data_IF_015972379140
#
_entry.id   IF_015972379140
#
_cell.length_a   1.000
_cell.length_b   1.000
_cell.length_c   1.000
_cell.angle_alpha   90.00
_cell.angle_beta   90.00
_cell.angle_gamma   90.00
#
_symmetry.space_group_name_H-M   'P 1'
#
loop_
_entity.id
_entity.type
_entity.pdbx_description
1 polymer ?
#
# COMPACT_ATOMS: atom_id res chain seq x y z
N UNK A 1 2.12 3.54 13.96
CA UNK A 1 2.69 3.03 15.31
C UNK A 1 2.76 1.75 15.41
N UNK A 2 4.15 1.66 16.89
CA UNK A 2 4.03 0.38 16.99
C UNK A 2 2.94 -0.49 17.28
N UNK A 3 2.80 -1.65 16.85
CA UNK A 3 1.37 -2.59 17.53
C UNK A 3 0.10 -1.79 16.66
N UNK A 4 -0.07 -1.33 16.06
CA UNK A 4 -1.05 -1.21 15.26
C UNK A 4 -1.24 -1.85 13.78
N UNK A 5 -2.86 -2.88 13.96
CA UNK A 5 -3.15 -3.15 12.70
C UNK A 5 -3.37 -2.41 11.46
N UNK A 6 -2.56 -2.59 10.40
CA UNK A 6 -2.86 -1.81 9.20
C UNK A 6 -3.83 -2.73 8.46
N UNK A 7 -4.73 -1.42 8.18
CA UNK A 7 -6.14 -2.21 7.22
C UNK A 7 -5.44 -3.10 6.25
N UNK A 8 -6.08 -3.64 5.76
CA UNK A 8 -5.44 -4.69 4.39
C UNK A 8 -6.24 -3.94 3.24
N UNK A 9 -7.25 -2.99 3.54
CA UNK A 9 -7.97 -2.50 2.52
C UNK A 9 -7.14 -0.82 2.01
N UNK A 10 -6.18 -0.54 3.54
CA UNK A 10 -5.92 1.14 2.90
C UNK A 10 -3.95 0.28 2.08
N UNK A 11 -3.79 -0.84 2.91
CA UNK A 11 -2.52 -1.49 1.81
C UNK A 11 -3.18 -1.87 0.71
N UNK A 12 -3.78 -2.73 -0.26
CA UNK A 12 -4.02 -2.64 -1.06
C UNK A 12 -4.21 -1.31 -2.10
N UNK A 13 -4.62 -0.52 -1.36
CA UNK A 13 -5.14 0.79 -1.61
C UNK A 13 -3.19 1.69 -2.21
N UNK A 14 -2.50 1.43 -0.84
CA UNK A 14 -1.70 2.26 -1.64
C UNK A 14 -0.92 1.70 -2.26
N UNK A 15 -0.94 -0.30 -3.15
CA UNK A 15 -0.15 -0.68 -3.94
C UNK A 15 -0.95 -0.23 -5.20
N UNK A 16 -2.49 -0.25 -5.46
CA UNK A 16 -2.82 0.29 -6.45
C UNK A 16 -2.21 1.93 -6.96
N UNK A 17 -2.47 2.99 -5.89
CA UNK A 17 -2.12 4.20 -6.28
C UNK A 17 -0.42 4.28 -6.37
N UNK A 18 0.18 3.56 -6.25
CA UNK A 18 1.76 3.37 -6.47
C UNK A 18 2.31 2.93 -7.61
N UNK A 19 1.32 2.26 -8.32
CA UNK A 19 1.18 1.66 -9.75
C UNK A 19 0.41 2.36 -10.68
N UNK A 20 -0.62 2.85 -10.12
CA UNK A 20 -1.06 4.45 -11.12
C UNK A 20 -0.04 5.48 -11.17
N UNK A 21 0.98 5.80 -10.70
CA UNK A 21 1.67 6.61 -10.72
C UNK A 21 1.78 7.88 -10.05
N UNK A 22 0.94 7.54 -8.75
CA UNK A 22 0.21 8.62 -7.32
C UNK A 22 1.96 8.95 -6.34
N UNK A 23 2.20 9.76 -5.98
CA UNK A 23 3.14 10.10 -5.16
C UNK A 23 3.43 9.59 -3.85
N UNK A 24 4.14 9.33 -3.02
CA UNK A 24 4.24 8.61 -1.51
C UNK A 24 3.50 9.67 -1.02
N UNK A 25 3.85 10.85 -1.01
CA UNK A 25 3.29 12.13 -0.50
C UNK A 25 1.59 12.08 -0.65
N UNK A 26 1.17 11.95 -1.76
CA UNK A 26 -0.34 11.81 -1.79
C UNK A 26 -0.78 10.42 -1.44
N UNK A 27 -0.38 9.81 -1.37
CA UNK A 27 -0.62 8.40 -0.68
C UNK A 27 -0.89 8.28 0.49
N UNK A 28 -0.03 9.10 1.55
CA UNK A 28 0.12 8.98 2.99
C UNK A 28 -1.04 10.26 3.37
N UNK A 29 -0.94 11.33 2.71
CA UNK A 29 -2.28 11.99 2.65
C UNK A 29 -3.80 11.55 2.50
N UNK A 30 -3.81 10.66 1.54
CA UNK A 30 -4.59 10.32 1.12
C UNK A 30 -5.57 8.77 1.89
N UNK A 31 -4.62 8.42 2.30
CA UNK A 31 -4.97 7.02 3.22
C UNK A 31 -4.80 7.27 4.72
N UNK A 32 -4.75 8.49 5.05
CA UNK A 32 -4.07 8.93 6.36
C UNK A 32 -2.86 8.26 7.40
N UNK A 33 -1.58 7.84 6.59
CA UNK A 33 -1.00 6.55 6.64
C UNK A 33 0.20 7.27 6.88
N UNK A 34 1.32 6.46 7.68
CA UNK A 34 2.54 7.65 7.84
C UNK A 34 3.49 7.52 6.69
N UNK A 35 4.19 8.25 5.94
CA UNK A 35 4.98 8.38 4.81
C UNK A 35 6.03 6.65 5.29
N UNK A 36 6.29 6.30 6.68
CA UNK A 36 7.18 4.96 6.39
C UNK A 36 6.36 3.90 6.48
N UNK A 37 4.93 3.86 6.49
CA UNK A 37 3.86 3.20 6.30
C UNK A 37 3.83 2.36 4.74
N UNK A 38 3.84 3.73 4.04
CA UNK A 38 3.40 3.90 2.43
C UNK A 38 5.03 3.24 2.10
N UNK A 39 6.04 3.82 2.13
CA UNK A 39 7.40 3.22 2.04
C UNK A 39 7.52 1.93 2.05
N UNK A 40 6.69 0.86 3.14
CA UNK A 40 6.99 0.13 3.74
C UNK A 40 6.53 -1.31 2.48
N UNK A 41 5.52 -0.92 2.35
CA UNK A 41 4.33 -1.66 1.62
C UNK A 41 4.42 -1.49 0.49
N UNK A 42 4.96 -0.58 -0.37
CA UNK A 42 5.56 -0.40 -1.29
C UNK A 42 6.86 -1.24 -1.41
N UNK A 43 7.49 -1.54 -0.85
CA UNK A 43 9.32 -2.02 -0.72
C UNK A 43 8.57 -3.59 -0.80
N UNK A 44 7.73 -4.16 0.32
CA UNK A 44 7.36 -5.40 0.11
C UNK A 44 6.62 -5.71 -0.87
N UNK A 45 6.27 -4.92 -1.83
CA UNK A 45 5.10 -5.15 -2.85
C UNK A 45 6.74 -5.77 -3.82
N UNK A 46 7.97 -4.80 -3.97
CA UNK A 46 8.55 -4.97 -5.15
C UNK A 46 9.80 -6.02 -4.78
N UNK A 47 9.96 -6.24 -3.61
CA UNK A 47 10.32 -7.11 -2.78
C UNK A 47 10.20 -8.75 -3.40
N UNK A 48 8.83 -8.74 -3.09
CA UNK A 48 7.70 -9.85 -3.64
C UNK A 48 7.16 -10.03 -4.80
N UNK A 49 8.03 -9.15 -6.27
CA UNK A 49 7.63 -9.22 -7.11
C UNK A 49 6.62 -9.37 -7.70
N UNK A 50 5.49 -8.88 -7.14
CA UNK A 50 3.67 -8.97 -7.06
C UNK A 50 3.43 -8.24 -8.49
N UNK A 51 1.81 -8.79 -9.33
CA UNK A 51 1.86 -8.17 -9.77
C UNK A 51 0.48 -6.93 -9.38
N UNK A 52 0.33 -6.15 -10.38
CA UNK A 52 -0.91 -5.10 -9.67
C UNK A 52 -2.33 -6.16 -9.78
N UNK A 53 -2.42 -7.38 -11.03
CA UNK A 53 -3.41 -8.06 -11.08
C UNK A 53 -3.84 -8.91 -9.72
N UNK A 54 -2.52 -9.55 -9.06
CA UNK A 54 -2.53 -10.71 -7.95
C UNK A 54 -3.08 -9.84 -7.02
N UNK A 55 -2.88 -8.38 -6.89
CA UNK A 55 -3.19 -7.85 -5.59
C UNK A 55 -4.71 -7.23 -5.82
N UNK A 56 -5.30 -6.96 -7.16
CA UNK A 56 -6.72 -6.46 -7.43
C UNK A 56 -7.30 -8.09 -7.35
N UNK A 57 -7.14 -9.09 -7.30
CA UNK A 57 -7.70 -10.16 -6.96
C UNK A 57 -8.17 -10.68 -5.32
N UNK A 58 -7.23 -9.76 -4.75
CA UNK A 58 -7.13 -10.42 -3.39
C UNK A 58 -8.29 -9.51 -2.53
N UNK A 59 -8.92 -10.29 -2.07
CA UNK A 59 -10.27 -9.20 -0.95
C UNK A 59 -9.60 -9.27 0.56
N UNK A 60 -10.67 -8.12 1.30
CA UNK A 60 -10.20 -7.20 2.31
C UNK A 60 -10.89 -8.33 3.69
N UNK A 61 -11.09 -9.76 3.58
CA UNK A 61 -11.64 -10.80 4.18
C UNK A 61 -11.02 -11.77 4.65
#
# INVERSE_FOLDING_TARGET
MANKLTDMSKIRKVIKFHCNGKSKLFISKYLSLSRNTVKKYISLFEVLGLSLEVINQKTDA
#
